data_IF_817183871474
#
_entry.id   IF_817183871474
#
_cell.length_a   1.000
_cell.length_b   1.000
_cell.length_c   1.000
_cell.angle_alpha   90.00
_cell.angle_beta   90.00
_cell.angle_gamma   90.00
#
_symmetry.space_group_name_H-M   'P 1'
#
loop_
_entity.id
_entity.type
_entity.pdbx_description
1 polymer ?
#
# COMPACT_ATOMS: atom_id res chain seq x y z
N UNK A 1 -52.98 8.04 -9.65
CA UNK A 1 -51.88 7.66 -9.00
C UNK A 1 -50.91 8.36 -8.57
N UNK A 2 -50.72 9.14 -7.41
CA UNK A 2 -50.07 9.81 -6.77
C UNK A 2 -48.73 8.87 -6.69
N UNK A 3 -47.07 10.41 -7.10
CA UNK A 3 -45.87 9.57 -6.93
C UNK A 3 -45.80 9.90 -5.59
N UNK A 4 -45.20 8.72 -4.65
CA UNK A 4 -44.69 8.92 -3.35
C UNK A 4 -43.18 9.01 -3.53
N UNK A 5 -42.92 9.85 -3.10
CA UNK A 5 -41.58 10.67 -2.59
C UNK A 5 -40.65 9.77 -1.91
N UNK A 6 -39.98 9.26 -2.25
CA UNK A 6 -38.69 8.04 -1.42
C UNK A 6 -37.98 8.97 -0.86
N UNK A 7 -37.79 10.07 0.21
CA UNK A 7 -37.08 9.90 1.12
C UNK A 7 -35.91 9.13 1.41
N UNK A 8 -35.15 8.47 0.87
CA UNK A 8 -33.62 7.81 0.94
C UNK A 8 -33.11 8.48 2.05
N UNK A 9 -32.82 8.31 3.56
CA UNK A 9 -32.21 8.91 4.59
C UNK A 9 -30.75 8.93 4.25
N UNK A 10 -30.11 9.81 3.94
CA UNK A 10 -28.35 9.71 4.22
C UNK A 10 -27.82 9.05 5.07
N UNK A 11 -26.84 7.57 4.80
CA UNK A 11 -26.26 7.41 5.48
C UNK A 11 -25.01 8.08 6.40
N UNK A 12 -25.37 8.72 7.27
CA UNK A 12 -24.38 9.42 8.14
C UNK A 12 -22.95 8.58 8.02
N UNK A 13 -21.98 8.80 7.43
CA UNK A 13 -21.01 8.63 7.61
C UNK A 13 -20.61 9.08 8.62
N UNK A 14 -19.87 8.98 10.16
CA UNK A 14 -19.63 9.33 10.80
C UNK A 14 -18.11 10.73 10.43
N UNK A 15 -18.70 11.95 10.98
CA UNK A 15 -17.48 12.83 10.61
C UNK A 15 -16.66 12.71 11.18
N UNK A 16 -15.40 12.22 10.60
CA UNK A 16 -13.85 12.23 11.35
C UNK A 16 -12.98 13.20 12.04
N UNK A 17 -13.82 13.29 13.05
CA UNK A 17 -12.93 14.35 13.65
C UNK A 17 -11.33 13.70 13.51
N UNK A 18 -11.49 14.89 12.93
CA UNK A 18 -9.61 14.84 12.41
C UNK A 18 -9.02 15.59 13.96
N UNK A 19 -9.28 16.42 14.53
CA UNK A 19 -8.75 16.90 15.98
C UNK A 19 -8.30 16.15 17.12
N UNK A 20 -8.92 14.95 17.09
CA UNK A 20 -9.05 13.58 17.91
C UNK A 20 -7.71 13.30 17.78
N UNK A 21 -7.06 13.26 16.52
CA UNK A 21 -5.97 12.23 16.26
C UNK A 21 -4.50 13.41 16.25
N UNK A 22 -5.10 14.48 15.63
CA UNK A 22 -3.79 15.61 15.63
C UNK A 22 -3.08 15.83 16.26
N UNK A 23 -3.19 15.46 18.27
CA UNK A 23 -2.42 16.15 18.79
C UNK A 23 -1.14 14.99 19.18
N UNK A 24 -1.55 13.86 18.95
CA UNK A 24 -0.10 12.52 18.41
C UNK A 24 0.47 12.76 17.82
N UNK A 25 0.16 13.44 16.29
CA UNK A 25 1.11 13.88 15.46
C UNK A 25 1.51 14.93 15.24
N UNK A 26 1.17 15.95 16.53
CA UNK A 26 2.20 17.50 16.49
C UNK A 26 2.10 17.36 17.87
N UNK A 27 3.23 16.65 18.41
CA UNK A 27 4.26 16.61 19.48
C UNK A 27 5.20 17.10 18.48
N UNK A 28 5.73 18.25 19.47
CA UNK A 28 6.60 18.96 18.37
C UNK A 28 7.70 18.75 19.12
N UNK A 29 8.49 18.22 19.84
CA UNK A 29 9.57 17.39 20.43
C UNK A 29 9.73 16.30 19.60
N UNK A 30 9.18 15.86 18.64
CA UNK A 30 9.18 14.53 17.92
C UNK A 30 10.55 15.28 16.80
N UNK A 31 11.46 15.95 16.91
CA UNK A 31 12.93 16.37 15.98
C UNK A 31 13.57 14.98 15.24
N UNK A 32 13.38 14.11 15.86
CA UNK A 32 12.97 12.42 15.18
C UNK A 32 12.85 11.85 14.32
N UNK A 33 13.64 11.91 13.22
CA UNK A 33 13.26 11.70 11.58
C UNK A 33 11.84 10.41 11.96
N UNK A 34 10.75 10.56 11.40
CA UNK A 34 9.68 9.37 11.84
C UNK A 34 10.55 8.40 10.51
N UNK A 35 10.84 7.45 10.73
CA UNK A 35 11.39 6.85 9.90
C UNK A 35 10.37 5.69 9.38
N UNK A 36 9.54 5.78 8.50
CA UNK A 36 8.43 4.44 8.16
C UNK A 36 9.34 3.68 7.28
N UNK A 37 10.40 2.72 8.23
CA UNK A 37 10.83 1.93 7.89
C UNK A 37 9.75 0.73 7.89
N UNK A 38 9.45 0.48 6.16
CA UNK A 38 8.11 -0.59 5.76
C UNK A 38 9.55 -1.72 5.87
N UNK A 39 9.45 -2.26 7.28
CA UNK A 39 9.54 -3.82 7.82
C UNK A 39 8.21 -4.83 7.19
N UNK A 40 9.41 -4.81 5.77
CA UNK A 40 8.71 -5.82 4.96
C UNK A 40 9.36 -7.40 5.50
N UNK A 41 8.90 -7.68 6.44
CA UNK A 41 9.31 -8.96 7.06
C UNK A 41 7.79 -9.60 6.10
N UNK A 42 8.36 -10.61 5.56
CA UNK A 42 7.37 -11.25 4.28
C UNK A 42 6.03 -11.24 5.14
N UNK A 43 5.69 -11.51 6.46
CA UNK A 43 4.95 -11.84 6.82
C UNK A 43 3.35 -11.02 6.55
N UNK A 44 3.99 -9.42 6.41
CA UNK A 44 2.47 -8.49 5.99
C UNK A 44 1.75 -9.21 5.12
N UNK A 45 2.79 -9.33 3.95
CA UNK A 45 2.35 -9.65 2.89
C UNK A 45 1.69 -11.29 2.13
N UNK A 46 2.46 -12.26 3.54
CA UNK A 46 1.87 -13.79 3.48
C UNK A 46 0.11 -13.34 3.95
N UNK A 47 0.34 -12.48 5.17
CA UNK A 47 -1.18 -12.38 5.42
C UNK A 47 -1.99 -11.44 4.40
N UNK A 48 -1.91 -10.57 4.06
CA UNK A 48 -2.24 -9.91 3.10
C UNK A 48 -3.30 -10.55 2.10
N UNK A 49 -2.18 -12.26 1.04
CA UNK A 49 -1.94 -12.91 0.29
C UNK A 49 -3.13 -13.74 0.57
N UNK A 50 -3.04 -14.38 1.74
CA UNK A 50 -3.64 -15.76 2.57
C UNK A 50 -4.95 -15.30 3.05
N UNK A 51 -5.41 -14.21 3.10
CA UNK A 51 -6.48 -13.20 3.92
C UNK A 51 -7.12 -13.29 2.55
N UNK A 52 -6.92 -12.44 1.58
CA UNK A 52 -7.24 -11.75 0.49
C UNK A 52 -7.30 -12.83 -0.92
N UNK A 53 -8.46 -12.75 -0.80
CA UNK A 53 -8.88 -14.13 -2.39
C UNK A 53 -9.10 -12.54 -3.51
N UNK A 54 -8.61 -11.59 -3.26
CA UNK A 54 -9.01 -10.35 -4.32
C UNK A 54 -7.73 -9.91 -4.67
N UNK A 55 -7.00 -10.37 -5.33
CA UNK A 55 -5.50 -9.73 -5.75
C UNK A 55 -5.51 -8.18 -6.30
N UNK A 56 -6.66 -7.70 -6.60
CA UNK A 56 -6.81 -6.28 -7.57
C UNK A 56 -6.95 -5.36 -5.87
N UNK A 57 -7.72 -6.00 -4.75
CA UNK A 57 -7.77 -5.91 -3.49
C UNK A 57 -6.38 -4.84 -3.02
N UNK A 58 -5.51 -6.31 -2.85
CA UNK A 58 -4.57 -6.42 -2.24
C UNK A 58 -2.92 -5.14 -3.41
N UNK A 59 -3.38 -5.24 -4.10
CA UNK A 59 -2.95 -4.07 -5.13
C UNK A 59 -3.02 -2.85 -4.72
N UNK A 60 -4.54 -2.84 -4.55
CA UNK A 60 -4.65 -1.28 -4.09
C UNK A 60 -4.65 -0.78 -2.98
N UNK A 61 -4.51 -1.62 -1.96
CA UNK A 61 -3.94 -1.35 -0.57
C UNK A 61 -2.33 -1.09 -1.05
N UNK A 62 -1.63 -1.71 -1.45
CA UNK A 62 -0.24 -1.59 -1.65
C UNK A 62 0.05 -0.14 -2.02
N UNK A 63 -0.56 0.21 -3.08
CA UNK A 63 -0.40 1.34 -3.90
C UNK A 63 -0.67 2.91 -3.00
N UNK A 64 -1.83 2.78 -1.91
CA UNK A 64 -2.23 3.80 -1.16
C UNK A 64 -0.85 3.84 0.06
N UNK A 65 -0.46 2.40 0.43
CA UNK A 65 0.53 2.53 1.39
C UNK A 65 2.14 3.25 0.41
N UNK A 66 2.40 2.84 -0.84
CA UNK A 66 3.31 3.45 -1.19
C UNK A 66 3.32 4.96 -1.84
N UNK A 67 2.11 5.35 -1.75
CA UNK A 67 1.53 6.57 -1.95
C UNK A 67 1.69 7.67 -0.71
N UNK A 68 1.67 6.64 0.20
CA UNK A 68 1.41 7.29 2.09
C UNK A 68 3.07 7.82 2.28
N UNK A 69 3.65 6.75 1.84
CA UNK A 69 5.56 6.68 1.67
C UNK A 69 5.94 7.99 0.92
N UNK A 70 5.73 7.75 -0.15
CA UNK A 70 5.89 8.90 -1.04
C UNK A 70 5.92 10.36 -0.62
N UNK A 71 4.38 10.06 -0.35
CA UNK A 71 3.23 11.76 0.43
C UNK A 71 4.49 11.97 2.05
N UNK A 72 4.34 11.46 2.49
CA UNK A 72 5.67 11.43 3.58
C UNK A 72 6.98 11.83 3.35
N UNK A 73 7.61 11.58 2.66
CA UNK A 73 9.14 11.88 1.98
C UNK A 73 8.75 13.07 1.10
N UNK A 74 7.84 13.38 0.71
CA UNK A 74 7.34 14.35 -0.33
C UNK A 74 6.39 15.77 0.30
N UNK A 75 6.63 16.17 1.21
CA UNK A 75 5.79 17.11 2.01
C UNK A 75 5.34 18.09 0.86
N UNK A 76 5.89 18.77 0.01
CA UNK A 76 5.86 20.00 -1.14
C UNK A 76 5.08 18.93 -2.38
N UNK A 77 4.94 17.63 -2.33
CA UNK A 77 4.67 17.49 -3.80
C UNK A 77 3.79 15.83 -3.67
N UNK A 78 2.86 16.13 -2.99
CA UNK A 78 1.95 14.92 -2.91
C UNK A 78 1.27 14.61 -3.73
N UNK A 79 1.32 13.20 -4.02
CA UNK A 79 0.13 12.63 -4.67
C UNK A 79 -1.33 13.11 -4.25
N UNK A 80 -2.06 12.96 -4.52
CA UNK A 80 -3.73 13.25 -4.23
C UNK A 80 -4.54 12.99 -5.52
N UNK A 81 -6.20 12.75 -4.83
CA UNK A 81 -7.11 12.22 -5.49
C UNK A 81 -6.82 10.77 -5.84
N UNK A 82 -7.78 9.75 -7.01
CA UNK A 82 -8.04 8.72 -6.91
C UNK A 82 -6.56 7.73 -7.72
N UNK A 83 -6.31 6.71 -7.33
CA UNK A 83 -5.21 5.87 -7.48
C UNK A 83 -4.78 5.83 -9.32
N UNK A 84 -3.64 6.56 -9.71
CA UNK A 84 -3.19 6.27 -11.30
C UNK A 84 -3.01 5.15 -11.53
N UNK A 85 -2.92 4.43 -12.92
CA UNK A 85 -2.94 3.70 -13.51
C UNK A 85 -1.08 3.03 -13.09
N UNK A 86 -0.08 4.13 -13.26
CA UNK A 86 1.67 4.22 -13.01
C UNK A 86 1.49 3.27 -11.05
N UNK A 87 0.69 4.00 -10.28
CA UNK A 87 0.94 3.51 -9.18
C UNK A 87 0.14 1.97 -8.40
N UNK A 88 -0.85 1.72 -9.41
CA UNK A 88 -1.38 -0.05 -9.48
C UNK A 88 -0.48 -0.68 -10.00
N UNK A 89 0.17 -0.31 -11.28
CA UNK A 89 1.08 -1.07 -11.73
C UNK A 89 2.86 -1.47 -10.83
N UNK A 90 2.63 -0.34 -10.27
CA UNK A 90 4.05 0.12 -9.44
C UNK A 90 3.79 -1.42 -8.14
N UNK A 91 2.96 -1.35 -7.77
CA UNK A 91 2.19 -2.64 -6.72
C UNK A 91 2.57 -3.94 -7.01
N UNK A 92 1.32 -3.79 -8.35
CA UNK A 92 1.96 -5.37 -8.90
C UNK A 92 2.69 -5.75 -9.59
N UNK A 93 4.02 -4.69 -9.95
CA UNK A 93 5.27 -5.76 -10.29
C UNK A 93 6.16 -5.71 -8.93
N UNK A 94 5.84 -4.96 -8.02
CA UNK A 94 6.35 -4.96 -6.46
C UNK A 94 6.13 -6.67 -6.13
N UNK A 95 4.86 -7.00 -6.40
CA UNK A 95 4.38 -8.16 -5.82
C UNK A 95 5.03 -8.94 -6.21
N UNK A 96 4.73 -9.37 -7.99
CA UNK A 96 5.57 -9.93 -9.02
C UNK A 96 7.04 -10.43 -8.87
N UNK A 97 8.04 -9.21 -8.46
CA UNK A 97 9.12 -9.51 -7.90
C UNK A 97 9.18 -10.12 -6.45
N UNK A 98 8.36 -9.93 -5.83
CA UNK A 98 8.63 -11.10 -4.16
C UNK A 98 8.41 -12.19 -4.66
N UNK A 99 7.41 -12.75 -5.41
CA UNK A 99 7.25 -13.86 -5.75
C UNK A 99 8.36 -14.56 -6.55
N UNK A 100 9.25 -13.76 -7.33
CA UNK A 100 10.49 -14.36 -7.94
C UNK A 100 11.16 -14.55 -7.40
N UNK A 101 11.50 -13.36 -6.44
CA UNK A 101 12.46 -13.84 -5.38
C UNK A 101 12.35 -14.85 -4.57
N UNK A 102 11.52 -15.40 -4.59
CA UNK A 102 10.76 -16.51 -3.61
C UNK A 102 10.58 -17.39 -3.65
N UNK A 103 10.54 -17.99 -5.32
CA UNK A 103 9.89 -19.15 -6.00
C UNK A 103 11.44 -19.39 -6.95
N UNK A 104 12.32 -18.57 -7.25
CA UNK A 104 13.57 -18.22 -7.82
C UNK A 104 14.43 -17.65 -7.31
N UNK A 105 14.50 -17.98 -5.88
CA UNK A 105 15.90 -16.73 -4.83
C UNK A 105 17.29 -17.47 -5.36
N UNK A 106 17.52 -19.03 -6.23
CA UNK A 106 18.67 -19.40 -6.04
C UNK A 106 19.18 -19.05 -7.62
N UNK A 107 18.10 -19.02 -8.75
CA UNK A 107 18.48 -18.32 -10.11
C UNK A 107 18.33 -16.88 -10.28
N UNK A 108 17.88 -15.99 -9.22
CA UNK A 108 17.97 -14.63 -9.54
C UNK A 108 19.66 -14.50 -8.48
N UNK A 109 19.73 -15.51 -7.91
CA UNK A 109 20.98 -15.07 -6.90
C UNK A 109 21.92 -15.37 -8.31
N UNK A 110 22.14 -16.91 -9.12
CA UNK A 110 23.02 -17.16 -10.01
C UNK A 110 22.67 -15.70 -11.09
N UNK A 111 21.81 -15.21 -11.82
CA UNK A 111 21.84 -14.47 -12.79
C UNK A 111 22.67 -12.90 -12.38
N UNK A 112 22.02 -12.45 -10.60
CA UNK A 112 22.95 -11.38 -10.86
C UNK A 112 24.47 -11.38 -10.20
N UNK A 113 25.18 -12.95 -10.27
CA UNK A 113 26.34 -13.12 -10.04
C UNK A 113 26.65 -13.22 -11.27
N UNK A 114 26.06 -13.68 -12.24
CA UNK A 114 26.80 -13.80 -13.73
C UNK A 114 27.12 -15.27 -13.65
N UNK A 115 26.45 -16.25 -12.58
CA UNK A 115 26.52 -17.52 -12.78
C UNK A 115 25.87 -18.30 -13.65
N UNK A 116 25.88 -19.57 -13.78
CA UNK A 116 25.59 -20.18 -15.17
C UNK A 116 24.10 -21.00 -13.92
N UNK A 117 22.86 -20.70 -14.67
CA UNK A 117 21.61 -21.22 -13.63
C UNK A 117 21.95 -22.57 -13.96
N UNK A 118 21.78 -23.39 -12.83
CA UNK A 118 21.79 -25.12 -13.11
C UNK A 118 20.16 -25.52 -12.44
N UNK A 119 20.01 -25.77 -13.74
CA UNK A 119 18.72 -26.63 -13.84
C UNK A 119 18.62 -28.18 -12.71
N UNK A 120 18.26 -28.10 -12.10
CA UNK A 120 17.91 -29.59 -11.00
C UNK A 120 16.71 -30.59 -11.51
#
# INVERSE_FOLDING_TARGET
MQFDEFSGTDSECPELNEEEYLPELKSKDSKGNVVLTLNLNQTIFDYLITYSNRFLTIVRVLSFIFRFIFNCKNPGNKKEGPLTSEEMMEAEYFLLKQEQLRSFHTEMTAMRNGDDICHK
#
